data_IF_576303946146
#
_entry.id   IF_576303946146
#
_cell.length_a   1.000
_cell.length_b   1.000
_cell.length_c   1.000
_cell.angle_alpha   90.00
_cell.angle_beta   90.00
_cell.angle_gamma   90.00
#
_symmetry.space_group_name_H-M   'P 1'
#
loop_
_entity.id
_entity.type
_entity.pdbx_description
1 polymer ?
#
# COMPACT_ATOMS: atom_id res chain seq x y z
N UNK A 1 26.42 -24.47 -47.41
CA UNK A 1 24.88 -23.97 -48.40
C UNK A 1 24.34 -25.46 -46.99
N UNK A 2 23.12 -24.84 -46.02
CA UNK A 2 22.25 -23.90 -46.19
C UNK A 2 21.73 -24.01 -44.93
N UNK A 3 21.79 -22.83 -43.69
CA UNK A 3 20.77 -21.24 -44.02
C UNK A 3 19.67 -22.23 -43.95
N UNK A 4 19.15 -21.96 -42.67
CA UNK A 4 17.79 -21.76 -42.25
C UNK A 4 17.71 -21.12 -40.93
N UNK A 5 17.47 -19.56 -41.20
CA UNK A 5 17.18 -18.98 -40.40
C UNK A 5 15.49 -18.92 -40.24
N UNK A 6 14.62 -18.90 -38.94
CA UNK A 6 13.39 -19.16 -38.74
C UNK A 6 12.79 -17.30 -38.58
N UNK A 7 12.93 -16.50 -38.87
CA UNK A 7 12.35 -14.80 -38.54
C UNK A 7 10.84 -15.15 -38.23
N UNK A 8 10.54 -15.18 -36.60
CA UNK A 8 9.41 -14.80 -35.93
C UNK A 8 8.80 -13.65 -36.12
N UNK A 9 8.28 -13.30 -36.37
CA UNK A 9 6.88 -12.29 -36.71
C UNK A 9 6.30 -11.96 -35.65
N UNK A 10 7.30 -10.59 -35.01
CA UNK A 10 6.47 -9.83 -34.03
C UNK A 10 4.78 -9.94 -33.45
N UNK A 11 3.89 -10.43 -33.32
CA UNK A 11 2.83 -10.15 -32.86
C UNK A 11 2.81 -9.35 -32.09
N UNK A 12 2.56 -7.63 -32.52
CA UNK A 12 2.14 -6.76 -31.24
C UNK A 12 0.52 -6.87 -30.88
N UNK A 13 0.83 -7.70 -29.52
CA UNK A 13 -0.49 -7.38 -28.84
C UNK A 13 -0.47 -6.03 -27.72
N UNK A 14 -1.51 -5.52 -27.69
CA UNK A 14 -1.79 -4.62 -26.90
C UNK A 14 -1.99 -5.39 -25.39
N UNK A 15 -0.16 -4.99 -24.69
CA UNK A 15 0.05 -5.09 -23.67
C UNK A 15 -0.45 -4.17 -22.42
N UNK A 16 -1.57 -3.85 -22.49
CA UNK A 16 -2.46 -3.25 -21.81
C UNK A 16 -2.69 -4.40 -20.19
N UNK A 17 -2.17 -4.23 -19.36
CA UNK A 17 -2.91 -4.00 -17.71
C UNK A 17 -3.56 -5.03 -16.93
N UNK A 18 -3.03 -6.34 -17.20
CA UNK A 18 -3.66 -7.00 -15.71
C UNK A 18 -2.24 -7.87 -15.19
N UNK A 19 -1.16 -7.49 -15.30
CA UNK A 19 0.10 -7.51 -13.47
C UNK A 19 -0.13 -6.61 -12.97
N UNK A 20 -0.85 -6.00 -12.78
CA UNK A 20 -0.42 -4.92 -11.50
C UNK A 20 -0.86 -4.52 -10.31
N UNK A 21 -1.72 -5.75 -10.13
CA UNK A 21 -2.06 -6.17 -8.37
C UNK A 21 -1.48 -7.43 -7.94
N UNK A 22 -0.07 -7.41 -7.95
CA UNK A 22 0.55 -8.28 -7.73
C UNK A 22 1.35 -7.55 -6.37
N UNK A 23 0.76 -6.21 -5.92
CA UNK A 23 1.12 -5.76 -4.84
C UNK A 23 0.51 -6.15 -3.30
N UNK A 24 1.29 -7.49 -2.74
CA UNK A 24 0.96 -7.95 -1.30
C UNK A 24 1.04 -6.69 -0.50
N UNK A 25 1.29 -5.76 -0.68
CA UNK A 25 1.68 -4.21 0.23
C UNK A 25 0.60 -3.62 -0.28
N UNK A 26 -0.48 -3.13 1.51
CA UNK A 26 -1.59 -2.48 1.23
C UNK A 26 -1.33 -0.60 1.71
N UNK A 27 -0.51 -0.64 2.15
CA UNK A 27 -0.04 1.22 2.78
C UNK A 27 1.93 1.05 1.80
N UNK A 28 1.66 2.07 1.56
CA UNK A 28 3.21 2.40 1.25
C UNK A 28 3.94 4.32 1.47
N UNK A 29 4.37 4.41 1.84
CA UNK A 29 5.28 5.84 2.28
C UNK A 29 6.31 6.03 1.67
N UNK A 30 7.08 7.04 1.01
CA UNK A 30 8.19 7.50 0.38
C UNK A 30 9.26 8.25 1.78
N UNK A 31 10.08 8.04 2.01
CA UNK A 31 10.41 8.59 3.16
C UNK A 31 12.09 8.58 3.00
N UNK A 32 12.69 10.51 2.94
CA UNK A 32 13.32 11.08 2.64
C UNK A 32 14.53 10.08 3.94
N UNK A 33 15.76 10.21 2.84
CA UNK A 33 17.08 10.15 4.03
C UNK A 33 17.44 10.85 4.54
N UNK A 34 17.63 10.74 5.79
CA UNK A 34 18.77 11.39 7.09
C UNK A 34 19.91 12.58 6.59
N UNK A 35 20.85 11.08 5.80
CA UNK A 35 22.23 11.67 5.94
C UNK A 35 21.95 11.62 4.37
N UNK A 36 21.26 11.42 3.43
CA UNK A 36 21.61 11.92 2.00
C UNK A 36 20.46 12.92 1.40
N UNK A 37 20.42 13.88 1.76
CA UNK A 37 19.39 15.12 0.84
C UNK A 37 19.41 14.95 -0.33
N UNK A 38 18.24 14.64 -0.42
CA UNK A 38 17.93 14.33 -1.96
C UNK A 38 17.69 12.44 -2.48
N UNK A 39 17.75 11.81 -1.37
CA UNK A 39 17.48 10.31 -0.97
C UNK A 39 16.37 10.03 -0.82
N UNK A 40 15.35 9.43 -1.46
CA UNK A 40 14.34 8.93 -0.32
C UNK A 40 14.16 7.53 -0.51
N UNK A 41 13.67 6.77 0.28
CA UNK A 41 13.27 5.23 0.36
C UNK A 41 11.81 4.88 0.93
N UNK A 42 11.64 3.92 -0.05
CA UNK A 42 9.98 3.23 0.40
C UNK A 42 9.76 2.70 1.12
N UNK A 43 9.07 2.78 2.06
CA UNK A 43 8.18 1.73 3.41
C UNK A 43 7.04 1.17 2.72
N UNK A 44 6.77 -0.22 3.08
CA UNK A 44 5.51 -0.74 2.87
C UNK A 44 5.28 -1.21 3.71
N UNK A 45 3.71 -1.85 3.97
CA UNK A 45 3.57 -2.75 4.83
C UNK A 45 2.65 -3.63 4.34
N UNK A 46 2.63 -4.84 4.19
CA UNK A 46 1.67 -5.70 4.15
C UNK A 46 -0.16 -6.10 4.54
N UNK A 47 -1.23 -6.56 4.60
CA UNK A 47 -2.15 -7.16 5.03
C UNK A 47 -1.75 -7.69 6.45
N UNK A 48 -0.61 -8.51 6.63
CA UNK A 48 -0.47 -9.00 7.73
C UNK A 48 0.64 -8.80 8.66
N UNK A 49 0.93 -7.31 8.44
CA UNK A 49 1.37 -6.34 9.49
C UNK A 49 3.19 -6.47 9.04
N UNK A 50 3.62 -6.92 8.19
CA UNK A 50 4.92 -7.54 7.99
C UNK A 50 5.36 -5.87 7.26
N UNK A 51 6.20 -5.69 7.72
CA UNK A 51 7.04 -4.05 6.95
C UNK A 51 7.87 -4.43 6.24
N UNK A 52 8.46 -3.58 5.39
CA UNK A 52 9.45 -3.40 4.01
C UNK A 52 10.03 -2.04 3.80
N UNK A 53 11.23 -2.07 3.53
CA UNK A 53 11.99 -0.68 3.20
C UNK A 53 13.19 -0.92 2.28
N UNK A 54 13.16 -0.03 1.22
CA UNK A 54 13.98 -0.21 0.17
C UNK A 54 15.32 0.37 0.24
N UNK A 55 15.63 0.45 2.21
CA UNK A 55 16.83 0.94 2.36
C UNK A 55 17.59 0.15 2.23
N UNK A 56 19.05 0.12 2.15
CA UNK A 56 20.28 -0.67 2.44
C UNK A 56 20.34 -1.54 3.85
N UNK A 57 19.93 -0.56 4.62
CA UNK A 57 19.66 -1.77 6.22
C UNK A 57 18.58 -2.61 6.25
N UNK A 58 17.58 -2.29 5.61
CA UNK A 58 16.43 -3.78 5.64
C UNK A 58 16.82 -4.77 4.32
N UNK A 59 16.72 -4.12 3.07
CA UNK A 59 17.91 -4.96 1.87
C UNK A 59 18.84 -6.05 2.08
N UNK A 60 19.94 -5.69 2.72
CA UNK A 60 20.77 -6.55 2.82
C UNK A 60 21.08 -7.05 4.38
N UNK A 61 20.39 -6.31 5.54
CA UNK A 61 20.06 -7.00 7.02
C UNK A 61 18.93 -7.78 7.44
N UNK A 62 17.84 -7.24 6.50
CA UNK A 62 16.52 -7.98 6.88
C UNK A 62 16.17 -7.23 8.37
N UNK A 63 16.95 -6.37 8.84
CA UNK A 63 16.55 -5.12 10.32
C UNK A 63 15.77 -4.56 9.64
N UNK A 64 14.62 -3.99 11.24
CA UNK A 64 14.13 -2.84 11.26
C UNK A 64 15.10 -1.74 11.05
N UNK A 65 14.21 -0.90 10.10
CA UNK A 65 15.21 0.51 9.51
C UNK A 65 14.51 1.81 10.10
N UNK A 66 14.97 2.82 10.45
CA UNK A 66 14.67 4.07 10.92
C UNK A 66 13.70 4.40 10.32
N UNK A 67 14.04 4.67 8.94
CA UNK A 67 12.58 4.95 7.99
C UNK A 67 11.15 4.15 8.62
N UNK A 68 11.35 2.77 8.89
CA UNK A 68 10.09 1.80 8.92
C UNK A 68 9.42 2.49 10.57
N UNK A 69 10.34 2.75 11.51
CA UNK A 69 9.92 3.20 12.27
C UNK A 69 9.67 4.49 12.61
N UNK A 70 10.16 5.56 12.19
CA UNK A 70 9.65 6.44 12.00
C UNK A 70 8.04 7.02 10.84
N UNK A 71 7.68 6.07 9.98
CA UNK A 71 7.02 5.56 9.49
C UNK A 71 5.72 5.34 10.08
N UNK A 72 6.54 3.95 11.47
CA UNK A 72 5.46 3.46 12.06
C UNK A 72 4.94 4.42 13.23
N UNK A 73 5.68 5.27 13.33
CA UNK A 73 5.19 6.10 14.82
C UNK A 73 3.89 7.40 14.16
N UNK A 74 4.66 7.63 12.90
CA UNK A 74 3.47 8.67 12.00
C UNK A 74 2.35 8.35 11.50
N UNK A 75 2.26 6.66 11.33
CA UNK A 75 1.38 6.14 10.81
C UNK A 75 -0.05 6.03 11.34
N UNK A 76 0.27 5.44 12.84
CA UNK A 76 -0.85 5.84 13.73
C UNK A 76 -1.50 7.15 13.63
N UNK A 77 -1.19 8.60 13.45
CA UNK A 77 -1.37 9.57 13.38
C UNK A 77 -2.05 10.21 12.32
N UNK A 78 -2.22 9.31 11.19
CA UNK A 78 -2.25 9.45 9.75
C UNK A 78 -3.29 8.41 9.09
N UNK A 79 -3.51 7.30 9.95
CA UNK A 79 -4.44 6.57 9.11
C UNK A 79 -5.75 7.51 9.02
N UNK A 80 -6.30 8.04 7.62
CA UNK A 80 -7.07 8.46 7.30
C UNK A 80 -8.31 7.64 8.22
N UNK A 81 -9.29 7.88 8.99
CA UNK A 81 -10.29 7.62 9.69
C UNK A 81 -11.05 6.43 8.30
N UNK A 82 -11.00 4.99 8.64
CA UNK A 82 -11.93 4.31 8.42
C UNK A 82 -13.10 4.81 8.04
N UNK A 83 -14.12 4.56 7.25
CA UNK A 83 -14.83 5.45 7.16
C UNK A 83 -15.76 4.93 8.43
N UNK A 84 -15.95 5.04 8.97
CA UNK A 84 -16.92 4.97 10.24
C UNK A 84 -18.52 5.31 9.96
N UNK A 85 -18.54 4.15 9.59
CA UNK A 85 -19.68 3.82 8.85
C UNK A 85 -20.71 4.30 9.41
N UNK A 86 -21.42 5.22 8.77
CA UNK A 86 -22.49 5.97 9.94
C UNK A 86 -23.90 5.03 10.15
N UNK A 87 -23.79 3.98 10.50
CA UNK A 87 -24.48 2.57 10.58
C UNK A 87 -24.97 2.67 11.87
N UNK A 88 -23.48 3.11 13.07
CA UNK A 88 -23.48 3.10 14.19
C UNK A 88 -23.92 4.26 15.38
N UNK A 89 -25.11 5.56 14.60
CA UNK A 89 -25.56 6.78 14.60
C UNK A 89 -26.89 6.79 14.44
N UNK A 90 -27.59 6.19 13.95
CA UNK A 90 -28.78 5.95 13.45
C UNK A 90 -29.64 4.86 14.14
N UNK A 91 -29.85 4.41 15.51
CA UNK A 91 -30.46 3.25 16.66
C UNK A 91 -31.50 3.69 17.34
N UNK A 92 -31.63 5.31 17.18
CA UNK A 92 -31.99 5.92 18.24
C UNK A 92 -33.34 7.00 18.24
N UNK A 93 -33.98 7.06 17.12
CA UNK A 93 -34.86 8.25 17.02
C UNK A 93 -35.73 7.93 15.87
N UNK A 94 -36.90 6.53 16.20
CA UNK A 94 -38.24 6.23 15.48
C UNK A 94 -39.01 5.99 16.70
N UNK A 95 -40.18 5.43 17.31
CA UNK A 95 -40.98 6.86 17.46
C UNK A 95 -41.93 6.65 19.27
N UNK A 96 -42.29 7.39 19.93
CA UNK A 96 -42.91 7.57 20.68
C UNK A 96 -44.78 8.43 19.92
N UNK A 97 -45.59 7.13 19.79
CA UNK A 97 -46.46 7.31 19.62
C UNK A 97 -47.54 7.91 20.45
N UNK A 98 -48.27 8.81 20.35
CA UNK A 98 -49.10 9.23 21.55
C UNK A 98 -50.36 8.26 22.08
N UNK A 99 -50.44 8.07 23.13
CA UNK A 99 -52.36 7.65 23.73
C UNK A 99 -52.40 8.42 24.78
N UNK A 100 -53.17 9.29 24.19
CA UNK A 100 -54.18 10.42 25.05
C UNK A 100 -55.67 9.58 25.31
N UNK A 101 -55.56 9.38 26.96
CA UNK A 101 -57.33 8.44 26.95
C UNK A 101 -57.63 9.53 28.35
#
# INVERSE_FOLDING_TARGET
>A
MNAQSSTQTATEQPFVQVWSDCSWWVKKWDVPSASRPGQSYRVSMNKNGGWGCTCPQWKYRRQECRHIRLVRENADLNAEPEPVTTALLLKRRLGQVVEVL
#
